data_IF_939207528515
#
_entry.id   IF_939207528515
#
_cell.length_a   1.000
_cell.length_b   1.000
_cell.length_c   1.000
_cell.angle_alpha   90.00
_cell.angle_beta   90.00
_cell.angle_gamma   90.00
#
_symmetry.space_group_name_H-M   'P 1'
#
loop_
_entity.id
_entity.type
_entity.pdbx_description
1 polymer ?
#
# COMPACT_ATOMS: atom_id res chain seq x y z
N UNK A 1 -5.85 -20.06 10.96
CA UNK A 1 -6.68 -20.28 11.94
C UNK A 1 -7.56 -20.01 11.88
N UNK A 2 -8.79 -20.79 12.27
CA UNK A 2 -10.17 -20.64 12.34
C UNK A 2 -10.67 -19.02 13.32
N UNK A 3 -11.13 -18.02 12.78
CA UNK A 3 -11.37 -17.02 13.81
C UNK A 3 -12.85 -17.20 14.87
N UNK A 4 -12.40 -17.46 15.77
CA UNK A 4 -14.01 -17.45 16.33
C UNK A 4 -13.89 -16.04 16.59
N UNK A 5 -15.59 -15.64 16.01
CA UNK A 5 -16.10 -14.24 16.14
C UNK A 5 -16.87 -14.06 17.73
N UNK A 6 -16.81 -12.94 18.12
CA UNK A 6 -17.91 -13.15 19.67
C UNK A 6 -18.51 -11.73 19.48
N UNK A 7 -19.71 -11.11 20.01
CA UNK A 7 -20.51 -10.09 19.92
C UNK A 7 -19.77 -9.27 20.60
N UNK A 8 -19.19 -7.77 20.15
CA UNK A 8 -19.18 -6.75 21.09
C UNK A 8 -20.04 -5.52 21.15
N UNK A 9 -20.72 -5.23 21.86
CA UNK A 9 -21.81 -3.78 22.06
C UNK A 9 -20.46 -2.50 21.86
N UNK A 10 -21.21 -1.68 21.27
CA UNK A 10 -20.48 -0.80 21.05
C UNK A 10 -20.76 0.38 22.23
N UNK A 11 -21.05 0.14 23.56
CA UNK A 11 -21.55 0.45 24.95
C UNK A 11 -19.92 0.10 25.60
N UNK A 12 -19.89 -1.49 25.51
CA UNK A 12 -18.65 -2.23 25.70
C UNK A 12 -17.39 -2.08 25.21
N UNK A 13 -17.33 -1.86 23.72
CA UNK A 13 -16.32 -0.85 23.61
C UNK A 13 -15.53 0.55 23.67
N UNK A 14 -16.69 1.30 23.81
CA UNK A 14 -16.93 2.45 24.71
C UNK A 14 -15.96 2.51 25.67
N UNK A 15 -16.61 1.95 26.74
CA UNK A 15 -16.12 1.48 28.33
C UNK A 15 -14.55 0.88 28.59
N UNK A 16 -13.90 0.22 27.04
CA UNK A 16 -13.42 -0.63 27.24
C UNK A 16 -12.23 -1.03 26.43
N UNK A 17 -11.94 0.44 25.45
CA UNK A 17 -11.53 0.30 24.45
C UNK A 17 -9.77 -0.42 24.08
N UNK A 18 -8.86 0.02 25.25
CA UNK A 18 -7.88 -0.94 25.36
C UNK A 18 -7.73 -1.89 26.01
N UNK A 19 -8.56 -2.47 26.67
CA UNK A 19 -8.34 -4.26 26.68
C UNK A 19 -8.99 -5.01 25.86
N UNK A 20 -10.12 -4.03 25.03
CA UNK A 20 -10.38 -4.96 23.59
C UNK A 20 -9.55 -4.93 22.78
N UNK A 21 -8.50 -3.75 22.59
CA UNK A 21 -7.69 -3.45 21.29
C UNK A 21 -6.64 -4.59 22.03
N UNK A 22 -6.14 -4.41 23.36
CA UNK A 22 -5.00 -5.62 23.73
C UNK A 22 -5.36 -7.14 23.23
N UNK A 23 -6.98 -7.37 23.80
CA UNK A 23 -7.59 -9.03 23.05
C UNK A 23 -7.50 -9.30 21.39
N UNK A 24 -7.47 -8.17 20.76
CA UNK A 24 -7.58 -8.39 19.51
C UNK A 24 -5.64 -8.45 19.03
N UNK A 25 -5.06 -7.89 19.38
CA UNK A 25 -3.82 -7.59 19.46
C UNK A 25 -3.07 -9.31 19.52
N UNK A 26 -2.90 -9.72 20.82
CA UNK A 26 -2.07 -9.97 21.86
C UNK A 26 -2.27 -11.74 21.74
N UNK A 27 -4.29 -11.68 22.16
CA UNK A 27 -4.99 -12.90 21.77
C UNK A 27 -5.32 -13.21 20.69
N UNK A 28 -5.56 -12.62 19.32
CA UNK A 28 -5.78 -12.87 18.09
C UNK A 28 -7.54 -13.28 18.37
N UNK A 29 -8.29 -12.66 19.27
CA UNK A 29 -9.65 -12.65 19.19
C UNK A 29 -10.02 -11.92 18.58
N UNK A 30 -11.71 -11.98 17.99
CA UNK A 30 -11.90 -11.82 16.61
C UNK A 30 -13.84 -10.75 17.52
N UNK A 31 -13.82 -9.50 17.17
CA UNK A 31 -15.39 -9.33 17.19
C UNK A 31 -15.92 -8.69 16.28
N UNK A 32 -17.24 -8.78 16.31
CA UNK A 32 -18.67 -8.37 15.32
C UNK A 32 -18.62 -6.82 16.21
N UNK A 33 -18.73 -6.00 16.17
CA UNK A 33 -19.06 -4.84 16.43
C UNK A 33 -20.71 -4.57 16.47
N UNK A 34 -21.31 -4.45 17.20
CA UNK A 34 -23.39 -4.39 16.97
C UNK A 34 -23.19 -3.36 18.32
N UNK A 35 -24.18 -2.28 17.06
CA UNK A 35 -25.23 -0.95 17.50
C UNK A 35 -26.80 -0.88 17.24
N UNK A 36 -27.63 -0.90 18.67
CA UNK A 36 -28.93 -0.95 18.23
C UNK A 36 -29.42 -2.32 18.11
N UNK A 37 -28.94 -3.20 17.64
CA UNK A 37 -29.53 -4.53 17.55
C UNK A 37 -28.53 -4.78 15.56
N UNK A 38 -28.12 -4.00 15.74
CA UNK A 38 -27.41 -4.14 14.08
C UNK A 38 -26.28 -4.37 14.27
N UNK A 39 -25.55 -5.47 13.40
CA UNK A 39 -23.96 -5.53 13.30
C UNK A 39 -23.60 -4.61 12.27
N UNK A 40 -22.51 -3.97 13.08
CA UNK A 40 -21.75 -2.45 11.92
C UNK A 40 -20.86 -2.93 11.86
N UNK A 41 -19.33 -3.81 11.87
CA UNK A 41 -18.26 -3.76 11.44
C UNK A 41 -17.82 -4.73 12.47
N UNK A 42 -16.50 -5.34 12.08
CA UNK A 42 -15.50 -6.49 12.68
C UNK A 42 -14.66 -5.91 13.15
N UNK A 43 -13.85 -6.01 14.51
CA UNK A 43 -12.60 -6.15 14.56
C UNK A 43 -11.94 -7.40 14.55
N UNK A 44 -10.52 -7.63 13.94
CA UNK A 44 -9.99 -8.29 13.67
C UNK A 44 -8.37 -8.32 13.97
N UNK A 45 -7.49 -9.19 14.05
CA UNK A 45 -6.23 -8.87 13.92
C UNK A 45 -5.50 -8.64 13.09
N UNK A 46 -4.56 -7.76 12.81
CA UNK A 46 -3.58 -6.84 11.57
C UNK A 46 -3.36 -8.37 10.92
N UNK A 47 -2.63 -9.36 11.30
CA UNK A 47 -2.19 -10.64 11.58
C UNK A 47 -3.14 -11.66 10.40
N UNK A 48 -4.28 -11.44 10.51
CA UNK A 48 -4.99 -11.73 9.58
C UNK A 48 -5.63 -11.30 8.21
N UNK A 49 -5.40 -10.14 8.01
CA UNK A 49 -5.96 -9.29 6.94
C UNK A 49 -4.43 -9.43 6.25
N UNK A 50 -3.22 -9.56 6.66
CA UNK A 50 -2.00 -9.17 5.89
C UNK A 50 -1.19 -10.05 6.74
N UNK A 51 -1.21 -11.20 6.70
CA UNK A 51 -0.57 -12.64 7.25
C UNK A 51 1.12 -12.93 7.01
N UNK A 52 1.31 -12.21 6.42
CA UNK A 52 2.97 -12.52 5.66
C UNK A 52 3.77 -10.69 6.24
N UNK A 53 2.75 -10.08 6.73
CA UNK A 53 3.26 -8.46 6.73
C UNK A 53 3.41 -8.31 8.55
N UNK A 54 4.55 -8.01 8.48
CA UNK A 54 4.80 -7.39 10.11
C UNK A 54 3.73 -6.16 10.39
N UNK A 55 2.88 -6.45 11.63
CA UNK A 55 1.95 -5.27 11.59
C UNK A 55 2.86 -4.05 12.53
N UNK A 56 3.81 -4.06 13.18
CA UNK A 56 4.87 -2.92 13.35
C UNK A 56 4.97 -2.19 11.48
N UNK A 57 5.22 -3.21 11.06
CA UNK A 57 5.86 -2.70 9.58
C UNK A 57 4.90 -1.47 8.54
N UNK A 58 3.47 -2.05 8.91
CA UNK A 58 2.18 -1.72 8.26
C UNK A 58 2.00 -0.29 8.93
N UNK A 59 1.93 -0.39 10.23
CA UNK A 59 1.92 0.91 11.25
C UNK A 59 2.87 2.21 10.71
N UNK A 60 3.98 1.64 10.91
CA UNK A 60 5.31 2.36 10.41
C UNK A 60 4.88 3.17 9.01
N UNK A 61 4.48 2.00 8.08
CA UNK A 61 4.62 3.05 7.02
C UNK A 61 3.27 3.93 6.55
N UNK A 62 2.07 3.45 7.79
CA UNK A 62 0.71 4.17 7.75
C UNK A 62 1.62 5.62 8.27
N UNK A 63 2.06 5.59 9.37
CA UNK A 63 2.19 6.94 10.36
C UNK A 63 3.04 7.31 9.41
N UNK A 64 4.10 7.43 8.48
CA UNK A 64 4.95 7.68 7.52
C UNK A 64 4.20 8.93 6.30
N UNK A 65 3.55 8.07 5.99
CA UNK A 65 2.43 8.59 4.66
C UNK A 65 1.84 9.92 5.73
N UNK A 66 0.91 9.24 6.77
CA UNK A 66 0.39 10.46 7.20
C UNK A 66 1.07 11.70 7.97
N UNK A 67 2.44 11.65 8.02
CA UNK A 67 3.21 12.63 9.13
C UNK A 67 3.89 13.20 7.58
N UNK A 68 3.80 12.66 6.47
CA UNK A 68 4.40 13.82 5.27
C UNK A 68 3.04 13.89 4.47
N UNK A 69 2.12 14.50 4.73
CA UNK A 69 0.81 14.64 4.60
C UNK A 69 0.46 13.69 3.21
N UNK A 70 0.78 12.22 3.29
CA UNK A 70 -0.11 11.80 2.13
C UNK A 70 -1.07 11.54 2.73
N UNK A 71 -2.17 11.20 1.93
CA UNK A 71 -3.43 10.80 2.17
C UNK A 71 -4.25 9.45 1.41
N UNK A 72 -3.70 8.40 1.44
CA UNK A 72 -3.75 7.05 -0.12
C UNK A 72 -5.10 6.68 0.41
N UNK A 73 -5.68 6.48 -0.60
CA UNK A 73 -7.14 5.01 -0.47
C UNK A 73 -6.27 3.83 -0.20
N UNK A 74 -6.60 2.94 0.86
CA UNK A 74 -6.43 1.43 0.84
C UNK A 74 -7.36 0.53 0.13
N UNK A 75 -7.31 -0.79 -0.41
CA UNK A 75 -7.89 -1.64 -0.69
C UNK A 75 -6.89 -3.00 -0.99
N UNK A 76 -8.01 -3.77 -1.36
CA UNK A 76 -7.08 -5.40 -1.66
C UNK A 76 -7.73 -5.65 -2.75
N UNK A 77 -5.75 -6.13 -3.50
CA UNK A 77 -6.27 -7.32 -4.62
C UNK A 77 -6.83 -8.43 -4.38
N UNK A 78 -7.44 -9.04 -5.92
CA UNK A 78 -7.73 -10.55 -5.41
C UNK A 78 -6.98 -11.34 -5.05
N UNK A 79 -5.74 -11.26 -5.09
CA UNK A 79 -4.86 -11.90 -4.09
C UNK A 79 -4.44 -11.94 -2.39
N UNK A 80 -5.02 -10.91 -2.19
CA UNK A 80 -5.44 -10.31 -0.60
C UNK A 80 -4.12 -9.75 -0.36
N UNK A 81 -3.49 -8.81 -1.08
CA UNK A 81 -2.92 -8.19 -0.77
C UNK A 81 -2.65 -6.58 -0.97
N UNK A 82 -2.41 -6.15 0.04
CA UNK A 82 -2.64 -4.42 0.59
C UNK A 82 -2.28 -3.77 -0.78
N UNK A 83 -2.96 -2.50 -1.17
CA UNK A 83 -2.88 -1.95 -2.12
C UNK A 83 -2.56 -0.60 -1.42
N UNK A 84 -1.90 0.61 -1.67
CA UNK A 84 -2.27 2.23 -1.63
C UNK A 84 -2.20 2.87 -2.99
N UNK A 85 -3.56 3.35 -2.96
CA UNK A 85 -3.72 4.31 -4.30
C UNK A 85 -3.68 5.38 -3.69
N UNK A 86 -3.14 5.88 -4.56
CA UNK A 86 -2.15 7.69 -4.64
C UNK A 86 -2.89 8.39 -5.94
N UNK A 87 -4.19 9.41 -5.78
CA UNK A 87 -4.32 10.37 -7.06
C UNK A 87 -3.32 11.36 -7.46
N UNK A 88 -2.99 10.84 -8.62
CA UNK A 88 -1.69 12.12 -9.28
C UNK A 88 -2.71 13.01 -10.30
N UNK A 89 -2.08 13.85 -10.46
CA UNK A 89 -2.27 14.71 -12.36
C UNK A 89 -0.89 15.13 -12.91
N UNK A 90 -1.30 14.20 -14.50
CA UNK A 90 -0.49 14.87 -14.98
C UNK A 90 -0.27 16.37 -15.73
N UNK A 91 0.72 16.66 -16.27
CA UNK A 91 1.05 17.87 -17.12
C UNK A 91 -0.02 18.09 -17.93
N UNK A 92 -0.93 17.26 -18.56
CA UNK A 92 -2.07 17.49 -19.38
C UNK A 92 -3.58 17.45 -18.74
N UNK A 93 -3.29 17.68 -17.40
CA UNK A 93 -4.58 17.67 -16.69
C UNK A 93 -5.37 16.65 -16.63
N UNK A 94 -4.94 14.91 -17.22
CA UNK A 94 -5.41 14.08 -16.63
C UNK A 94 -4.91 13.70 -15.66
N UNK A 95 -6.23 12.51 -15.12
CA UNK A 95 -5.86 12.54 -13.71
C UNK A 95 -5.14 10.38 -13.83
N UNK A 96 -4.09 10.33 -13.05
CA UNK A 96 -3.48 8.96 -13.25
C UNK A 96 -3.54 8.61 -11.34
N UNK A 97 -3.66 7.18 -11.44
CA UNK A 97 -3.48 6.79 -10.09
C UNK A 97 -2.46 5.95 -9.88
N UNK A 98 -1.55 6.38 -8.43
CA UNK A 98 -0.26 5.18 -8.81
C UNK A 98 -0.68 4.54 -7.59
N UNK A 99 -0.41 2.88 -7.96
CA UNK A 99 -1.54 2.12 -6.89
C UNK A 99 0.30 1.15 -6.36
N UNK A 100 0.16 1.11 -5.14
CA UNK A 100 1.58 0.65 -4.49
C UNK A 100 1.03 -0.62 -3.83
N UNK A 101 0.98 -2.11 -4.31
CA UNK A 101 0.97 -3.01 -3.79
C UNK A 101 1.94 -3.52 -3.02
N UNK A 102 1.52 -4.42 -1.84
CA UNK A 102 2.85 -4.79 -0.66
C UNK A 102 2.39 -6.38 -1.23
N UNK A 103 3.16 -7.12 -1.43
CA UNK A 103 3.19 -8.76 -1.94
C UNK A 103 3.07 -9.27 -0.64
N UNK A 104 2.71 -10.56 -0.86
CA UNK A 104 2.80 -11.34 -0.06
C UNK A 104 4.32 -11.32 0.62
N UNK A 105 5.05 -11.75 2.14
CA UNK A 105 6.54 -11.51 2.57
C UNK A 105 6.99 -10.10 2.51
N UNK A 106 6.06 -8.79 2.12
CA UNK A 106 6.94 -7.89 2.66
C UNK A 106 7.23 -7.38 4.20
N UNK A 107 8.32 -6.81 4.23
CA UNK A 107 8.93 -6.19 3.25
C UNK A 107 10.17 -6.49 2.91
N UNK A 108 10.42 -7.92 3.13
CA UNK A 108 11.34 -8.70 1.88
C UNK A 108 11.14 -8.76 0.74
N UNK A 109 10.32 -8.89 -0.07
CA UNK A 109 9.58 -8.77 -1.27
C UNK A 109 9.47 -7.51 -1.52
N UNK A 110 10.49 -6.77 -2.65
CA UNK A 110 9.43 -5.41 -3.14
C UNK A 110 8.22 -5.61 -3.66
N UNK A 111 7.89 -4.44 -3.46
CA UNK A 111 6.21 -3.73 -3.69
C UNK A 111 6.59 -3.27 -4.77
N UNK A 112 5.50 -3.66 -5.78
CA UNK A 112 4.93 -3.06 -7.08
C UNK A 112 4.02 -2.24 -6.96
N UNK A 113 4.28 -1.53 -8.10
CA UNK A 113 3.85 -0.58 -8.48
C UNK A 113 3.25 0.10 -10.31
N UNK A 114 2.19 -0.16 -9.81
CA UNK A 114 0.96 0.53 -11.23
C UNK A 114 0.48 1.50 -11.54
N UNK A 115 0.48 2.28 -12.60
CA UNK A 115 0.07 3.64 -12.85
C UNK A 115 -0.93 3.17 -13.73
N UNK A 116 -2.18 4.35 -13.85
CA UNK A 116 -3.46 3.59 -14.48
C UNK A 116 -3.29 5.19 -15.25
N UNK A 117 -3.95 5.15 -16.52
CA UNK A 117 -3.53 6.14 -17.78
C UNK A 117 -1.98 6.28 -18.08
N UNK A 118 -1.47 5.15 -18.02
CA UNK A 118 0.09 4.97 -18.73
C UNK A 118 0.01 4.15 -20.20
N UNK A 119 -0.01 4.66 -21.39
CA UNK A 119 -0.52 3.86 -22.59
C UNK A 119 0.85 2.55 -22.76
N UNK A 120 0.47 1.93 -23.52
CA UNK A 120 1.26 0.49 -23.71
C UNK A 120 2.63 1.09 -24.44
N UNK A 121 3.51 0.52 -24.01
CA UNK A 121 5.19 0.91 -25.12
C UNK A 121 5.36 1.46 -23.77
N UNK A 122 5.03 2.39 -22.69
CA UNK A 122 5.68 3.33 -21.79
C UNK A 122 7.02 2.29 -21.43
N UNK A 123 8.33 2.54 -21.60
CA UNK A 123 9.51 2.37 -21.13
C UNK A 123 9.81 1.91 -19.71
N UNK A 124 10.70 1.46 -19.16
CA UNK A 124 10.93 1.00 -17.44
C UNK A 124 9.15 0.92 -17.24
N UNK A 125 8.98 -0.32 -17.72
CA UNK A 125 7.64 -1.59 -17.18
C UNK A 125 7.96 -2.95 -17.55
N UNK A 126 7.60 -3.65 -16.39
CA UNK A 126 7.76 -5.16 -16.28
C UNK A 126 6.62 -5.93 -17.26
N UNK A 127 6.78 -6.98 -17.27
CA UNK A 127 5.57 -7.62 -18.99
C UNK A 127 4.48 -7.81 -18.05
N UNK A 128 4.24 -7.57 -16.72
CA UNK A 128 3.12 -7.89 -15.61
C UNK A 128 2.31 -6.29 -15.84
N UNK A 129 3.35 -4.81 -16.64
CA UNK A 129 2.28 -4.28 -16.45
C UNK A 129 3.33 -2.95 -14.60
N UNK A 130 3.97 -3.65 -13.83
CA UNK A 130 4.26 -2.77 -13.21
C UNK A 130 5.57 -1.68 -13.54
N UNK A 131 5.64 -0.84 -12.51
CA UNK A 131 6.66 -0.03 -12.76
C UNK A 131 7.95 -0.52 -12.87
N UNK A 132 8.96 -0.60 -13.36
CA UNK A 132 10.49 -1.06 -13.33
C UNK A 132 11.58 0.58 -12.34
N UNK A 133 10.97 0.48 -10.52
CA UNK A 133 11.74 1.24 -10.39
C UNK A 133 12.87 1.19 -9.10
N UNK A 134 13.12 -0.38 -9.17
CA UNK A 134 14.54 -1.21 -8.24
C UNK A 134 14.92 -2.02 -9.48
N UNK A 135 15.92 -1.85 -10.04
CA UNK A 135 17.18 -2.64 -10.41
C UNK A 135 18.17 -3.26 -10.27
N UNK A 136 18.64 -4.16 -10.60
CA UNK A 136 19.00 -4.93 -10.47
C UNK A 136 20.34 -4.54 -9.57
N UNK A 137 21.26 -3.40 -9.70
CA UNK A 137 22.52 -2.90 -9.05
C UNK A 137 21.81 -2.05 -7.95
N UNK A 138 20.24 -1.39 -8.01
CA UNK A 138 19.44 -0.19 -6.32
C UNK A 138 18.36 -0.92 -6.14
N UNK A 139 19.11 -2.36 -6.02
CA UNK A 139 17.16 -3.41 -5.44
C UNK A 139 16.76 -3.14 -3.82
N UNK A 140 15.87 -3.22 -4.24
CA UNK A 140 15.12 -3.16 -3.32
C UNK A 140 15.88 -3.47 -1.57
N UNK A 141 16.03 -2.65 -0.39
CA UNK A 141 16.01 -2.85 0.69
C UNK A 141 15.12 -2.73 1.80
N UNK A 142 14.63 -3.72 2.19
CA UNK A 142 13.84 -3.54 3.51
C UNK A 142 13.67 -2.87 4.13
N UNK A 143 15.38 -2.76 4.93
CA UNK A 143 15.76 -1.67 6.02
C UNK A 143 15.88 -0.15 5.84
N UNK A 144 15.51 0.09 4.63
CA UNK A 144 16.15 1.75 4.10
C UNK A 144 14.78 2.41 3.04
N UNK A 145 14.04 1.37 2.56
CA UNK A 145 12.84 1.48 1.37
C UNK A 145 11.79 1.62 1.89
N UNK A 146 10.61 2.10 1.90
CA UNK A 146 9.39 2.25 2.28
C UNK A 146 8.54 2.40 1.39
N UNK A 147 7.18 2.46 1.72
CA UNK A 147 5.73 2.93 0.58
C UNK A 147 6.15 4.04 0.44
N UNK A 148 6.44 4.92 1.07
CA UNK A 148 6.70 6.39 0.91
C UNK A 148 7.88 7.16 0.10
N UNK A 149 9.29 5.86 0.03
CA UNK A 149 10.15 6.46 -0.93
C UNK A 149 10.06 5.39 -2.28
N UNK A 150 9.14 4.18 -2.20
CA UNK A 150 8.73 4.00 -3.58
C UNK A 150 7.70 4.93 -4.18
N UNK A 151 6.78 5.79 -3.37
CA UNK A 151 5.77 6.79 -4.17
C UNK A 151 6.73 7.32 -4.69
N UNK A 152 8.15 8.53 -3.79
CA UNK A 152 8.43 9.42 -4.40
C UNK A 152 9.21 8.96 -5.74
N UNK A 153 9.56 7.59 -5.78
CA UNK A 153 10.15 6.80 -7.39
C UNK A 153 9.57 6.84 -8.68
N UNK A 154 7.80 6.34 -7.69
CA UNK A 154 6.74 6.46 -8.74
C UNK A 154 6.11 7.60 -9.29
N UNK A 155 6.11 8.62 -8.84
CA UNK A 155 6.23 9.82 -8.74
C UNK A 155 7.56 10.26 -9.82
N UNK A 156 8.92 10.05 -9.89
CA UNK A 156 9.99 10.74 -10.54
C UNK A 156 9.60 9.49 -12.24
N UNK A 157 9.44 8.42 -12.06
CA UNK A 157 8.62 7.59 -13.08
C UNK A 157 7.67 8.30 -14.03
N UNK A 158 6.61 9.12 -13.64
CA UNK A 158 5.46 9.60 -14.04
C UNK A 158 5.89 10.82 -14.77
N UNK A 159 7.11 12.01 -14.08
CA UNK A 159 7.68 12.97 -14.66
C UNK A 159 8.01 12.67 -16.32
N UNK A 160 9.37 11.77 -15.95
CA UNK A 160 9.73 10.90 -17.17
C UNK A 160 9.01 10.48 -18.18
N UNK A 161 7.98 9.90 -17.69
CA UNK A 161 7.27 9.04 -18.81
C UNK A 161 6.66 10.55 -19.43
N UNK A 162 5.94 11.51 -19.03
CA UNK A 162 5.41 12.78 -19.43
C UNK A 162 6.75 13.28 -20.38
N UNK A 163 8.02 13.33 -20.09
CA UNK A 163 8.50 13.33 -20.78
C UNK A 163 9.02 12.73 -22.27
N UNK A 164 9.28 11.43 -21.83
CA UNK A 164 8.94 10.76 -23.35
C UNK A 164 7.79 10.39 -24.33
N UNK A 165 6.61 10.89 -23.66
CA UNK A 165 5.39 11.35 -24.33
C UNK A 165 5.69 11.97 -25.37
N UNK A 166 6.03 13.56 -24.98
CA UNK A 166 6.36 14.26 -25.35
C UNK A 166 7.80 14.68 -26.53
N UNK A 167 8.76 13.68 -26.61
CA UNK A 167 10.36 13.73 -26.58
C UNK A 167 10.57 12.34 -27.66
N UNK A 168 10.06 11.71 -27.25
CA UNK A 168 10.34 10.19 -28.06
C UNK A 168 11.28 9.98 -26.95
N UNK A 169 12.17 10.77 -26.44
CA UNK A 169 13.46 9.96 -25.72
C UNK A 169 13.26 10.08 -23.70
N UNK A 170 13.47 8.68 -23.24
CA UNK A 170 12.96 8.96 -22.13
C UNK A 170 14.41 9.44 -21.33
N UNK A 171 14.20 10.43 -20.36
CA UNK A 171 15.05 11.13 -20.02
C UNK A 171 16.26 10.99 -19.38
N UNK A 172 17.48 10.84 -19.07
CA UNK A 172 18.50 9.85 -18.22
C UNK A 172 18.68 9.89 -16.47
N UNK A 173 18.66 8.72 -16.22
CA UNK A 173 18.06 8.21 -15.06
C UNK A 173 19.80 8.54 -14.13
N UNK A 174 19.54 9.89 -13.36
CA UNK A 174 19.96 10.26 -12.42
C UNK A 174 18.67 9.73 -11.62
N UNK A 175 18.85 8.56 -10.52
CA UNK A 175 18.05 8.32 -9.95
C UNK A 175 17.06 6.77 -10.01
N UNK A 176 16.65 6.03 -11.00
CA UNK A 176 15.71 5.57 -11.46
C UNK A 176 17.03 4.23 -11.76
N UNK A 177 16.74 2.98 -11.64
CA UNK A 177 17.85 1.83 -12.21
C UNK A 177 17.36 1.88 -13.63
N UNK A 178 18.48 1.37 -14.16
CA UNK A 178 18.45 0.58 -15.87
C UNK A 178 17.71 -0.27 -15.67
N UNK A 179 17.02 -0.70 -16.58
CA UNK A 179 16.23 -1.63 -16.82
C UNK A 179 17.02 -2.63 -17.49
#
# INVERSE_FOLDING_TARGET
MPLNFSLLSMTELRNRPGEILDRVADKGEAFIIERSGQRKACLVPLSVLLPDVPPARIAEEIEQLVQLGEQPSTSFTDGQELAFSFPEKLDNGASAELSIVLPHGYPNNCPRVYAGAVGEGAPHRWADGALCLYGVMTGWNPGKHTVFSTLKLARQWLRNYETWRKSGQWPSQEGLPNA
#
